data_IF_633600446342
#
_entry.id   IF_633600446342
#
_cell.length_a   1.000
_cell.length_b   1.000
_cell.length_c   1.000
_cell.angle_alpha   90.00
_cell.angle_beta   90.00
_cell.angle_gamma   90.00
#
_symmetry.space_group_name_H-M   'P 1'
#
loop_
_entity.id
_entity.type
_entity.pdbx_description
1 polymer ?
#
# COMPACT_ATOMS: atom_id res chain seq x y z
N UNK A 1 -12.90 -2.92 20.57
CA UNK A 1 -13.25 -3.99 21.43
C UNK A 1 -12.55 -4.80 21.69
N UNK A 2 -12.11 -5.43 22.71
CA UNK A 2 -10.72 -6.39 22.97
C UNK A 2 -11.71 -7.63 23.66
N UNK A 3 -11.62 -8.99 23.12
CA UNK A 3 -12.63 -10.30 24.16
C UNK A 3 -11.06 -11.06 23.94
N UNK A 4 -11.22 -11.82 25.61
CA UNK A 4 -10.65 -13.04 25.68
C UNK A 4 -11.07 -13.83 25.29
N UNK A 5 -10.31 -14.72 24.18
CA UNK A 5 -11.01 -15.86 23.59
C UNK A 5 -10.94 -17.49 24.64
N UNK A 6 -8.76 -17.26 24.36
CA UNK A 6 -8.73 -18.00 25.54
C UNK A 6 -7.23 -17.31 26.53
N UNK A 7 -7.42 -18.07 27.55
CA UNK A 7 -6.12 -17.16 28.80
C UNK A 7 -4.72 -17.11 28.06
N UNK A 8 -4.37 -17.34 26.66
CA UNK A 8 -3.26 -17.24 25.80
C UNK A 8 -3.38 -16.65 24.39
N UNK A 9 -5.06 -16.32 24.39
CA UNK A 9 -5.97 -15.80 22.58
C UNK A 9 -6.40 -14.71 23.08
N UNK A 10 -6.06 -13.97 22.73
CA UNK A 10 -7.19 -12.33 22.82
C UNK A 10 -7.46 -12.00 21.16
N UNK A 11 -9.22 -11.59 20.57
CA UNK A 11 -9.39 -11.17 19.07
C UNK A 11 -9.70 -9.63 19.90
N UNK A 12 -9.41 -8.60 18.95
CA UNK A 12 -9.30 -7.42 18.92
C UNK A 12 -10.24 -6.86 17.57
N UNK A 13 -11.27 -6.12 17.68
CA UNK A 13 -11.95 -5.60 16.92
C UNK A 13 -12.19 -3.91 16.66
N UNK A 14 -11.70 -3.27 15.95
CA UNK A 14 -11.30 -2.02 15.66
C UNK A 14 -12.22 -1.18 14.85
N UNK A 15 -12.89 -0.23 14.81
CA UNK A 15 -13.06 0.17 13.70
C UNK A 15 -12.64 2.07 13.87
N UNK A 16 -11.74 2.51 12.50
CA UNK A 16 -11.65 3.34 12.64
C UNK A 16 -12.12 4.57 11.67
N UNK A 17 -12.71 5.80 11.42
CA UNK A 17 -12.93 6.56 10.73
C UNK A 17 -12.40 7.81 10.93
N UNK A 18 -11.92 8.61 9.50
CA UNK A 18 -11.11 9.59 9.47
C UNK A 18 -11.44 10.62 8.20
N UNK A 19 -11.84 11.81 8.56
CA UNK A 19 -12.57 12.90 7.71
C UNK A 19 -11.22 14.07 7.89
N UNK A 20 -11.25 14.87 6.83
CA UNK A 20 -10.10 15.52 6.30
C UNK A 20 -11.12 16.90 5.61
N UNK A 21 -10.69 17.93 6.08
CA UNK A 21 -11.54 19.03 5.61
C UNK A 21 -10.64 19.50 5.19
N UNK A 22 -10.68 21.08 4.20
CA UNK A 22 -9.71 22.06 3.87
C UNK A 22 -8.02 21.34 3.46
N UNK A 23 -8.18 20.27 2.78
CA UNK A 23 -6.78 19.63 2.30
C UNK A 23 -6.18 20.49 1.12
N UNK A 24 -5.04 21.04 1.43
CA UNK A 24 -4.36 21.44 0.42
C UNK A 24 -4.40 20.60 -1.13
N UNK A 25 -4.75 21.35 -2.49
CA UNK A 25 -4.54 21.12 -3.58
C UNK A 25 -4.34 22.57 -4.13
N UNK A 26 -3.92 22.12 -5.96
CA UNK A 26 -3.50 23.02 -6.94
C UNK A 26 -4.55 23.08 -7.26
N UNK A 27 -4.46 24.60 -8.72
CA UNK A 27 -5.20 24.61 -9.47
C UNK A 27 -4.49 25.73 -10.16
N UNK A 28 -4.73 25.70 -12.06
CA UNK A 28 -4.20 27.07 -12.94
C UNK A 28 -5.09 27.90 -13.18
N UNK A 29 -4.72 29.05 -12.34
CA UNK A 29 -5.28 29.81 -12.65
C UNK A 29 -5.98 30.48 -13.70
N UNK A 30 -4.46 30.61 -14.98
CA UNK A 30 -4.40 30.92 -16.11
C UNK A 30 -4.51 29.38 -16.57
N UNK A 31 -4.94 28.75 -16.67
CA UNK A 31 -5.51 27.71 -17.62
C UNK A 31 -6.48 28.13 -18.59
N UNK A 32 -6.21 27.57 -20.05
CA UNK A 32 -7.25 28.23 -20.81
C UNK A 32 -8.81 27.98 -20.55
N UNK A 33 -9.50 28.72 -20.96
CA UNK A 33 -10.67 28.77 -20.04
C UNK A 33 -11.96 27.84 -21.53
N UNK A 34 -13.07 27.00 -20.80
CA UNK A 34 -13.13 26.27 -21.49
C UNK A 34 -14.58 27.10 -22.17
N UNK A 35 -15.23 26.48 -23.51
CA UNK A 35 -15.49 25.65 -24.55
C UNK A 35 -13.94 24.69 -24.83
N UNK A 36 -13.38 25.80 -25.49
CA UNK A 36 -12.42 25.40 -26.78
C UNK A 36 -10.58 25.15 -26.38
N UNK A 37 -10.85 25.63 -24.97
CA UNK A 37 -9.28 25.58 -23.97
C UNK A 37 -8.45 26.00 -24.87
N UNK A 38 -8.52 26.92 -26.07
CA UNK A 38 -7.13 27.39 -26.99
C UNK A 38 -6.19 28.05 -26.67
N UNK A 39 -6.60 28.95 -25.97
CA UNK A 39 -5.18 29.92 -25.08
C UNK A 39 -5.47 30.38 -23.65
N UNK A 40 -4.61 30.73 -22.83
CA UNK A 40 -4.07 30.50 -21.55
C UNK A 40 -4.65 32.68 -21.64
N UNK A 41 -5.60 32.98 -20.73
CA UNK A 41 -6.14 34.10 -20.46
C UNK A 41 -5.37 35.16 -20.40
N UNK A 42 -3.82 35.28 -19.72
CA UNK A 42 -2.55 35.75 -19.82
C UNK A 42 -1.45 35.39 -20.59
N UNK A 43 -1.37 35.32 -22.38
CA UNK A 43 -0.31 34.61 -22.63
C UNK A 43 1.05 34.73 -22.27
N UNK A 44 1.10 35.97 -21.45
CA UNK A 44 2.45 36.26 -21.46
C UNK A 44 2.94 35.01 -19.83
N UNK A 45 2.12 34.56 -19.38
CA UNK A 45 2.19 33.52 -18.19
C UNK A 45 1.70 32.36 -18.30
N UNK A 46 2.41 31.63 -18.08
CA UNK A 46 2.52 30.00 -17.94
C UNK A 46 1.48 29.63 -17.17
N UNK A 47 1.23 28.43 -16.57
CA UNK A 47 1.29 27.68 -15.65
C UNK A 47 0.94 28.82 -14.42
N UNK A 48 0.01 29.51 -13.60
CA UNK A 48 -0.18 30.46 -12.77
C UNK A 48 -0.72 29.28 -11.49
N UNK A 49 0.03 28.69 -10.37
CA UNK A 49 -0.37 27.91 -9.56
C UNK A 49 -0.99 28.66 -8.49
N UNK A 50 -2.23 28.35 -8.06
CA UNK A 50 -2.84 28.57 -7.35
C UNK A 50 -3.14 27.30 -6.04
N UNK A 51 -2.55 27.56 -4.76
CA UNK A 51 -2.84 26.45 -3.84
C UNK A 51 -3.96 26.96 -2.94
N UNK A 52 -4.76 26.09 -3.03
CA UNK A 52 -6.18 26.08 -1.93
C UNK A 52 -6.25 25.19 -0.95
N UNK A 53 -6.46 25.65 0.01
CA UNK A 53 -7.47 24.66 1.08
C UNK A 53 -8.70 24.34 1.48
N UNK A 54 -9.42 23.22 0.11
CA UNK A 54 -10.40 23.21 0.10
C UNK A 54 -11.24 21.51 -0.09
N UNK A 55 -9.81 21.09 -0.47
CA UNK A 55 -9.75 19.98 -0.43
C UNK A 55 -10.67 18.55 1.00
N UNK A 56 -10.53 17.72 0.74
CA UNK A 56 -11.85 16.75 1.16
C UNK A 56 -11.40 15.20 1.16
N UNK A 57 -11.05 14.84 2.42
CA UNK A 57 -10.62 13.30 1.95
C UNK A 57 -11.93 12.73 3.63
N UNK A 58 -11.90 10.84 3.19
CA UNK A 58 -12.67 10.17 3.96
C UNK A 58 -11.79 8.92 3.74
N UNK A 59 -11.68 8.45 5.02
CA UNK A 59 -11.25 6.63 5.19
C UNK A 59 -12.65 6.31 6.59
N UNK A 60 -12.97 4.94 5.86
CA UNK A 60 -13.13 4.12 7.01
C UNK A 60 -12.60 2.90 7.20
N UNK A 61 -12.54 2.26 7.96
CA UNK A 61 -11.40 0.76 8.00
C UNK A 61 -11.95 -0.12 9.26
N UNK A 62 -12.39 -1.05 9.11
CA UNK A 62 -12.71 -2.17 10.09
C UNK A 62 -11.76 -3.27 10.25
N UNK A 63 -11.19 -3.31 11.47
CA UNK A 63 -9.73 -4.33 11.54
C UNK A 63 -10.07 -5.27 12.48
N UNK A 64 -9.79 -6.42 12.56
CA UNK A 64 -9.77 -7.70 13.33
C UNK A 64 -8.53 -8.14 13.33
N UNK A 65 -8.30 -8.35 14.43
CA UNK A 65 -6.67 -8.70 15.39
C UNK A 65 -6.74 -9.97 15.76
N UNK A 66 -6.08 -11.39 15.66
CA UNK A 66 -6.34 -12.57 16.49
C UNK A 66 -4.87 -12.59 17.02
N UNK A 67 -4.43 -12.34 18.38
CA UNK A 67 -2.85 -12.60 18.40
C UNK A 67 -2.83 -13.87 20.19
N UNK A 68 -2.02 -14.16 20.04
CA UNK A 68 -1.53 -15.21 21.12
C UNK A 68 -1.12 -16.74 20.46
N UNK A 69 -1.04 -17.47 21.37
CA UNK A 69 -0.86 -19.19 21.34
C UNK A 69 -2.53 -19.55 20.37
N UNK A 70 -2.96 -19.34 19.68
CA UNK A 70 -3.85 -19.83 18.81
C UNK A 70 -3.69 -21.18 18.69
N UNK A 71 -3.03 -21.74 18.60
CA UNK A 71 -2.61 -23.21 18.78
C UNK A 71 -1.40 -23.87 19.49
N UNK A 72 -1.18 -25.26 19.50
CA UNK A 72 -0.13 -25.77 20.55
C UNK A 72 1.03 -25.44 19.75
N UNK A 73 0.95 -25.32 18.33
CA UNK A 73 2.01 -24.95 17.59
C UNK A 73 2.49 -23.48 16.94
N UNK A 74 1.42 -22.83 17.05
CA UNK A 74 1.65 -21.39 16.04
C UNK A 74 1.34 -20.00 17.60
N UNK A 75 1.81 -19.24 17.33
CA UNK A 75 2.01 -18.29 18.65
C UNK A 75 2.40 -16.96 17.61
N UNK A 76 1.41 -16.18 17.59
CA UNK A 76 1.70 -15.10 16.55
C UNK A 76 0.12 -14.18 16.80
N UNK A 77 0.20 -13.43 15.38
CA UNK A 77 -0.97 -12.46 15.26
C UNK A 77 -1.33 -12.34 13.94
N UNK A 78 -2.48 -12.30 13.16
CA UNK A 78 -3.26 -12.63 12.39
C UNK A 78 -4.23 -10.85 12.06
N UNK A 79 -3.97 -10.73 11.59
CA UNK A 79 -4.71 -8.74 11.22
C UNK A 79 -5.21 -8.77 9.98
N UNK A 80 -6.56 -9.37 9.82
CA UNK A 80 -7.60 -8.41 8.95
C UNK A 80 -7.94 -7.13 8.45
N UNK A 81 -7.91 -6.21 7.82
CA UNK A 81 -8.27 -5.18 7.53
C UNK A 81 -9.10 -5.17 6.32
N UNK A 82 -10.38 -4.65 6.40
CA UNK A 82 -11.19 -3.77 5.56
C UNK A 82 -10.98 -2.56 5.50
N UNK A 83 -11.03 -1.41 4.65
CA UNK A 83 -11.07 -0.51 4.72
C UNK A 83 -11.38 0.33 2.88
N UNK A 84 -12.19 1.58 3.45
CA UNK A 84 -12.27 2.01 1.90
C UNK A 84 -11.84 3.73 2.18
N UNK A 85 -11.22 4.36 1.49
CA UNK A 85 -10.89 5.81 1.21
C UNK A 85 -11.35 6.74 0.08
N UNK A 86 -11.64 7.67 -0.06
CA UNK A 86 -12.19 8.06 -0.94
C UNK A 86 -11.28 10.25 -0.71
N UNK A 87 -11.22 10.39 -2.00
CA UNK A 87 -10.38 11.82 -1.29
C UNK A 87 -10.50 12.57 -2.59
N UNK A 88 -10.63 14.02 -2.97
CA UNK A 88 -10.36 14.82 -4.20
C UNK A 88 -9.15 15.32 -4.27
N UNK A 89 -8.17 15.04 -3.40
CA UNK A 89 -6.71 15.61 -3.25
C UNK A 89 -5.70 14.97 -3.03
N UNK A 90 -4.27 14.82 -3.14
CA UNK A 90 -3.44 14.07 -2.83
C UNK A 90 -2.61 15.18 -2.09
N UNK A 91 -3.06 16.17 -1.86
CA UNK A 91 -2.34 17.16 -1.17
C UNK A 91 -1.83 18.39 -2.38
N UNK A 92 -0.39 19.47 -1.98
CA UNK A 92 -0.21 20.77 -2.52
C UNK A 92 0.02 20.27 -3.96
N UNK A 93 0.44 18.83 -4.12
CA UNK A 93 0.63 18.77 -5.98
C UNK A 93 -0.67 18.22 -6.93
N UNK A 94 -1.31 17.90 -6.03
CA UNK A 94 -2.64 17.62 -6.67
C UNK A 94 -3.47 18.72 -7.89
N UNK A 95 -3.71 18.47 -8.68
CA UNK A 95 -4.31 19.24 -9.22
C UNK A 95 -5.71 18.45 -10.35
N UNK A 96 -6.94 18.90 -10.36
CA UNK A 96 -7.62 18.63 -11.33
C UNK A 96 -7.76 17.98 -12.67
N UNK A 97 -8.10 17.27 -13.35
CA UNK A 97 -7.83 16.74 -14.31
C UNK A 97 -8.25 17.73 -15.33
N UNK A 98 -9.35 18.51 -15.31
CA UNK A 98 -9.57 20.31 -15.83
C UNK A 98 -9.94 21.11 -14.67
N UNK A 99 -9.24 22.20 -14.63
CA UNK A 99 -9.05 23.41 -13.89
C UNK A 99 -10.64 24.27 -13.70
N UNK A 100 -11.23 23.69 -14.50
CA UNK A 100 -12.57 24.85 -14.49
C UNK A 100 -13.92 23.79 -14.05
N UNK A 101 -13.98 22.16 -13.82
CA UNK A 101 -14.40 21.07 -13.51
C UNK A 101 -13.75 19.98 -12.81
N UNK A 102 -14.70 20.22 -11.59
CA UNK A 102 -14.19 19.44 -10.45
C UNK A 102 -14.96 18.19 -10.05
N UNK A 103 -16.02 18.04 -10.91
CA UNK A 103 -17.15 16.45 -11.21
C UNK A 103 -16.68 15.49 -10.74
N UNK A 104 -15.68 15.25 -11.30
CA UNK A 104 -15.03 13.51 -11.27
C UNK A 104 -13.54 13.70 -10.20
N UNK A 105 -13.42 14.67 -9.40
CA UNK A 105 -12.31 14.52 -8.77
C UNK A 105 -12.45 14.01 -6.94
N UNK A 106 -13.50 14.32 -6.81
CA UNK A 106 -14.09 13.31 -5.47
C UNK A 106 -14.28 11.55 -5.61
N UNK A 107 -13.00 10.42 -5.55
CA UNK A 107 -12.95 9.51 -6.09
C UNK A 107 -12.00 8.43 -5.16
N UNK A 108 -12.16 7.22 -5.37
CA UNK A 108 -10.86 6.19 -4.67
C UNK A 108 -9.94 6.90 -4.38
N UNK A 109 -9.59 7.13 -3.33
CA UNK A 109 -8.09 7.56 -2.94
C UNK A 109 -6.46 6.50 -3.72
N UNK A 110 -5.44 7.27 -4.06
CA UNK A 110 -4.74 6.46 -4.88
C UNK A 110 -4.05 5.59 -3.93
N UNK A 111 -4.26 5.54 -2.14
CA UNK A 111 -3.77 4.76 -1.06
C UNK A 111 -4.53 3.87 -0.96
N UNK A 112 -6.31 3.87 -1.60
CA UNK A 112 -7.50 2.86 -1.15
C UNK A 112 -7.28 1.49 -1.17
N UNK A 113 -6.45 0.38 0.06
CA UNK A 113 -6.96 -0.69 -0.42
C UNK A 113 -8.16 -1.50 0.15
N UNK A 114 -9.54 -2.10 -0.48
CA UNK A 114 -10.54 -2.51 0.14
C UNK A 114 -9.61 -3.83 1.51
N UNK A 115 -9.06 -4.73 1.18
CA UNK A 115 -8.78 -6.12 1.27
C UNK A 115 -7.19 -6.03 1.87
N UNK A 116 -7.06 -6.60 3.19
CA UNK A 116 -5.13 -6.67 3.90
C UNK A 116 -5.35 -7.41 4.92
N UNK A 117 -4.54 -8.09 4.90
CA UNK A 117 -4.82 -8.97 5.54
C UNK A 117 -2.73 -9.27 5.62
N UNK A 118 -2.68 -9.69 7.33
CA UNK A 118 -1.60 -9.97 7.58
C UNK A 118 -1.12 -11.00 9.09
N UNK A 119 -0.05 -11.69 8.87
CA UNK A 119 -0.11 -12.53 9.62
C UNK A 119 1.78 -12.92 9.80
N UNK A 120 1.77 -12.82 11.26
CA UNK A 120 3.08 -12.58 11.55
C UNK A 120 2.82 -13.94 12.41
N UNK A 121 3.92 -15.09 12.78
CA UNK A 121 4.01 -16.24 13.81
C UNK A 121 5.36 -16.56 13.64
N UNK A 122 5.36 -17.47 15.14
CA UNK A 122 6.21 -18.23 15.09
C UNK A 122 5.58 -19.87 15.32
N UNK A 123 6.65 -20.95 14.85
CA UNK A 123 6.19 -22.32 14.32
C UNK A 123 7.63 -22.84 15.21
N UNK A 124 7.49 -23.74 16.70
CA UNK A 124 7.89 -24.21 17.12
C UNK A 124 7.70 -26.73 16.72
N UNK A 125 8.33 -26.03 15.53
CA UNK A 125 8.06 -28.18 15.47
C UNK A 125 9.64 -28.15 16.50
N UNK A 126 9.15 -29.22 17.39
CA UNK A 126 9.87 -30.53 18.23
C UNK A 126 10.87 -30.02 19.03
N UNK A 127 11.18 -28.19 19.38
CA UNK A 127 11.86 -27.73 19.51
C UNK A 127 13.55 -27.49 19.44
N UNK A 128 13.59 -27.83 17.99
CA UNK A 128 14.79 -28.13 17.18
C UNK A 128 15.17 -26.96 16.51
N UNK A 129 14.86 -26.32 16.25
CA UNK A 129 14.56 -24.88 15.08
C UNK A 129 13.08 -24.02 15.49
N UNK A 130 13.54 -22.71 15.36
CA UNK A 130 12.27 -21.84 15.24
C UNK A 130 12.38 -21.28 14.00
N UNK A 131 10.89 -21.57 13.49
CA UNK A 131 10.26 -21.56 12.26
C UNK A 131 9.29 -19.82 12.08
N UNK A 132 9.64 -18.83 12.02
CA UNK A 132 8.91 -17.75 11.86
C UNK A 132 8.43 -17.61 10.33
N UNK A 133 7.16 -16.88 10.32
CA UNK A 133 6.49 -17.05 9.15
C UNK A 133 5.39 -15.77 9.34
N UNK A 134 5.68 -15.17 8.01
CA UNK A 134 4.74 -13.93 7.67
C UNK A 134 4.36 -14.02 6.52
N UNK A 135 3.05 -13.56 6.44
CA UNK A 135 2.27 -13.78 4.98
C UNK A 135 1.43 -12.32 4.98
N UNK A 136 1.77 -11.44 4.19
CA UNK A 136 0.98 -10.43 3.46
C UNK A 136 0.08 -10.48 2.24
N UNK A 137 -1.47 -10.36 2.62
CA UNK A 137 -1.56 -10.31 1.24
C UNK A 137 -2.79 -8.72 1.09
N UNK A 138 -2.44 -8.35 0.34
CA UNK A 138 -3.46 -6.88 -0.06
C UNK A 138 -4.33 -6.79 -1.68
N UNK A 139 -5.35 -6.40 -1.35
CA UNK A 139 -6.14 -6.38 -2.60
C UNK A 139 -5.43 -5.15 -3.72
N UNK A 140 -6.20 -5.24 -4.84
CA UNK A 140 -5.30 -4.46 -5.96
C UNK A 140 -5.38 -2.94 -5.43
N UNK A 141 -4.34 -1.56 -6.10
CA UNK A 141 -4.50 -0.70 -5.81
C UNK A 141 -5.35 0.00 -7.02
N UNK A 142 -6.28 1.18 -7.09
CA UNK A 142 -6.43 1.90 -7.94
C UNK A 142 -5.39 2.91 -8.93
N UNK A 143 -5.75 3.10 -10.22
CA UNK A 143 -5.34 4.30 -10.91
C UNK A 143 -5.76 4.75 -11.88
N UNK A 144 -5.60 5.89 -12.15
CA UNK A 144 -6.64 6.61 -12.83
C UNK A 144 -6.27 6.08 -14.25
N UNK A 145 -7.58 6.15 -15.03
CA UNK A 145 -7.50 6.62 -16.41
C UNK A 145 -7.37 7.48 -17.56
N UNK A 146 -6.46 7.61 -18.22
CA UNK A 146 -6.14 8.89 -18.98
C UNK A 146 -6.48 8.90 -20.14
N UNK A 147 -6.72 9.97 -21.09
CA UNK A 147 -7.14 9.69 -22.51
C UNK A 147 -5.50 9.70 -23.46
N UNK A 148 -4.80 10.17 -22.44
CA UNK A 148 -3.08 10.34 -23.77
C UNK A 148 -2.43 11.79 -24.06
N UNK A 149 -3.96 12.61 -24.60
CA UNK A 149 -3.45 14.09 -24.79
C UNK A 149 -3.89 14.98 -23.75
N UNK A 150 -3.76 15.94 -24.33
CA UNK A 150 -4.02 17.44 -23.17
C UNK A 150 -5.16 18.34 -23.83
N UNK A 151 -5.90 17.66 -23.63
CA UNK A 151 -7.64 18.23 -24.21
C UNK A 151 -8.02 19.44 -23.52
N UNK A 152 -6.56 20.20 -22.54
CA UNK A 152 -7.01 20.88 -21.52
C UNK A 152 -6.52 22.30 -22.18
N UNK A 153 -4.91 21.83 -22.94
CA UNK A 153 -4.06 22.74 -23.16
C UNK A 153 -3.27 22.90 -21.67
N UNK A 154 -3.63 22.68 -20.46
CA UNK A 154 -3.20 22.91 -19.26
C UNK A 154 -1.00 22.52 -18.55
N UNK A 155 -0.84 21.58 -20.24
CA UNK A 155 0.30 21.20 -20.46
C UNK A 155 0.46 19.54 -19.04
N UNK A 156 -0.26 19.25 -18.76
CA UNK A 156 -0.48 18.28 -18.05
C UNK A 156 -0.18 16.94 -18.33
N UNK A 157 -1.04 16.82 -19.88
CA UNK A 157 -1.13 15.61 -20.31
C UNK A 157 -2.20 14.81 -19.17
N UNK A 158 -2.80 14.90 -18.33
CA UNK A 158 -3.71 14.70 -17.28
C UNK A 158 -5.39 14.32 -17.72
N UNK A 159 -5.62 14.76 -18.75
CA UNK A 159 -7.09 14.68 -19.28
C UNK A 159 -7.73 13.16 -19.12
N UNK A 160 -8.88 13.25 -18.62
CA UNK A 160 -9.85 12.03 -18.64
C UNK A 160 -10.61 11.69 -19.36
N UNK A 161 -11.36 10.81 -19.77
CA UNK A 161 -12.26 10.42 -20.66
C UNK A 161 -13.64 10.96 -20.02
N UNK A 162 -14.70 11.47 -20.90
CA UNK A 162 -15.67 12.54 -20.12
C UNK A 162 -16.42 11.48 -19.04
N UNK A 163 -16.64 12.41 -18.25
CA UNK A 163 -17.20 11.84 -17.01
C UNK A 163 -16.72 10.25 -16.58
N UNK A 164 -15.54 10.36 -16.49
CA UNK A 164 -15.01 9.26 -15.89
C UNK A 164 -13.95 9.64 -14.66
N UNK A 165 -14.28 9.44 -13.41
CA UNK A 165 -13.77 10.05 -12.09
C UNK A 165 -11.75 9.33 -12.21
N UNK A 166 -11.23 10.31 -11.29
CA UNK A 166 -9.80 9.44 -10.52
C UNK A 166 -9.85 8.23 -10.08
N UNK A 167 -8.93 7.47 -10.27
CA UNK A 167 -8.81 6.07 -9.65
C UNK A 167 -9.84 4.75 -10.41
N UNK A 168 -10.31 4.98 -11.07
CA UNK A 168 -11.50 4.04 -11.50
C UNK A 168 -10.68 2.44 -12.49
N UNK A 169 -9.80 2.05 -12.71
CA UNK A 169 -9.17 1.19 -13.01
C UNK A 169 -8.26 0.60 -11.72
N UNK A 170 -8.27 -0.42 -11.59
CA UNK A 170 -7.62 -1.65 -11.05
C UNK A 170 -6.37 -2.33 -10.96
N UNK A 171 -5.54 -2.70 -10.31
CA UNK A 171 -4.17 -2.89 -10.73
C UNK A 171 -4.09 -4.35 -10.07
N UNK A 172 -3.29 -4.99 -10.01
CA UNK A 172 -3.02 -6.84 -9.35
C UNK A 172 -3.00 -6.28 -8.43
N UNK A 173 -3.65 -7.44 -6.78
CA UNK A 173 -3.39 -8.03 -5.54
C UNK A 173 -1.65 -7.96 -5.37
N UNK A 174 -1.16 -7.59 -3.91
CA UNK A 174 -0.07 -8.26 -3.11
C UNK A 174 -0.13 -9.19 -2.41
N UNK A 175 0.69 -10.62 -2.91
CA UNK A 175 0.87 -11.57 -2.04
C UNK A 175 2.28 -11.86 -1.53
N UNK A 176 2.87 -12.20 -0.75
CA UNK A 176 4.12 -12.81 0.08
C UNK A 176 3.64 -13.57 0.78
N UNK A 177 4.36 -14.36 0.83
CA UNK A 177 5.10 -15.68 1.67
C UNK A 177 6.49 -15.49 2.41
N UNK A 178 6.86 -15.13 3.57
CA UNK A 178 7.75 -14.58 4.43
C UNK A 178 8.26 -15.78 4.90
N UNK A 179 9.63 -16.45 5.40
CA UNK A 179 9.65 -17.80 6.20
C UNK A 179 10.91 -17.33 6.44
N UNK A 180 11.46 -17.69 7.97
CA UNK A 180 12.75 -17.93 8.77
C UNK A 180 13.16 -18.62 9.53
N UNK A 181 14.11 -19.42 9.22
CA UNK A 181 14.38 -20.51 9.93
C UNK A 181 15.60 -20.18 10.64
N UNK A 182 15.81 -20.42 12.16
CA UNK A 182 16.57 -20.08 12.70
C UNK A 182 17.13 -21.64 14.02
N UNK A 183 18.51 -21.75 14.39
CA UNK A 183 18.67 -22.53 14.77
C UNK A 183 19.67 -21.74 15.83
N UNK A 184 19.35 -22.24 17.40
CA UNK A 184 20.91 -21.78 18.29
C UNK A 184 21.17 -22.91 18.50
N UNK A 185 23.11 -22.95 18.45
CA UNK A 185 24.09 -23.44 18.82
C UNK A 185 25.23 -23.51 19.89
N UNK A 186 24.49 -24.50 21.27
CA UNK A 186 25.27 -23.87 22.38
C UNK A 186 26.96 -24.20 22.28
N UNK A 187 27.62 -23.97 22.14
CA UNK A 187 29.33 -23.94 21.79
C UNK A 187 29.89 -23.73 23.65
N UNK A 188 29.86 -24.89 24.32
CA UNK A 188 30.30 -25.14 25.17
C UNK A 188 30.19 -26.44 26.38
N UNK A 189 30.98 -26.81 26.71
CA UNK A 189 30.98 -28.12 27.32
C UNK A 189 30.81 -27.78 29.04
N UNK A 190 30.02 -28.22 30.22
CA UNK A 190 29.64 -28.96 31.32
C UNK A 190 31.09 -28.00 32.13
N UNK A 191 30.79 -27.06 33.36
CA UNK A 191 31.88 -27.09 33.74
C UNK A 191 32.09 -25.66 34.76
N UNK A 192 31.79 -24.53 33.49
CA UNK A 192 32.25 -23.66 34.16
C UNK A 192 31.09 -22.23 33.39
N UNK A 193 31.43 -21.16 33.65
CA UNK A 193 30.13 -20.46 33.64
C UNK A 193 29.47 -19.28 32.32
N UNK A 194 30.84 -19.59 31.35
CA UNK A 194 30.48 -18.96 30.20
C UNK A 194 29.68 -19.61 29.24
N UNK A 195 28.89 -19.97 29.05
CA UNK A 195 27.97 -20.30 27.34
C UNK A 195 28.08 -19.85 26.32
N UNK A 196 29.12 -19.92 25.30
CA UNK A 196 28.98 -19.39 24.29
C UNK A 196 27.53 -19.85 23.23
N UNK A 197 27.18 -19.31 22.63
CA UNK A 197 26.13 -19.69 21.47
C UNK A 197 26.02 -19.13 20.39
N UNK A 198 25.87 -19.85 19.13
CA UNK A 198 25.70 -19.26 17.83
C UNK A 198 24.34 -19.24 17.34
N UNK A 199 23.87 -18.29 16.94
CA UNK A 199 22.26 -18.82 16.07
C UNK A 199 22.62 -18.96 14.52
N UNK A 200 22.32 -19.37 14.11
CA UNK A 200 22.30 -19.83 12.34
C UNK A 200 20.45 -19.56 11.99
N UNK A 201 21.10 -18.80 11.00
CA UNK A 201 19.51 -18.06 10.36
C UNK A 201 19.86 -18.62 8.83
N UNK A 202 18.51 -18.85 8.34
CA UNK A 202 18.05 -18.74 6.98
C UNK A 202 16.45 -18.18 6.77
N UNK A 203 16.68 -17.01 5.64
CA UNK A 203 15.71 -16.15 5.34
C UNK A 203 14.87 -16.35 4.18
N UNK A 204 13.89 -16.62 3.92
CA UNK A 204 13.45 -16.33 2.66
C UNK A 204 12.22 -15.40 2.18
N UNK A 205 12.26 -14.54 1.48
CA UNK A 205 11.56 -13.23 1.29
C UNK A 205 10.66 -13.72 -0.35
N UNK A 206 9.07 -13.26 -0.30
CA UNK A 206 8.81 -14.00 -1.30
C UNK A 206 9.11 -15.52 -1.51
N UNK A 207 8.38 -16.36 -0.66
CA UNK A 207 9.11 -17.93 -0.74
C UNK A 207 8.57 -18.88 -2.10
N UNK A 208 7.16 -17.92 -2.23
CA UNK A 208 6.85 -18.89 -3.35
C UNK A 208 7.01 -17.62 -4.85
N UNK A 209 7.56 -17.07 -4.85
CA UNK A 209 8.58 -16.35 -6.20
C UNK A 209 6.80 -16.22 -6.96
N UNK A 210 6.19 -15.18 -6.08
CA UNK A 210 5.10 -14.66 -7.07
C UNK A 210 5.53 -13.64 -7.59
N UNK A 211 4.94 -13.46 -8.50
CA UNK A 211 5.32 -12.37 -9.01
C UNK A 211 4.34 -10.88 -8.56
N UNK A 212 4.98 -9.54 -8.05
CA UNK A 212 3.89 -9.14 -7.18
C UNK A 212 4.80 -7.26 -8.31
N UNK A 213 3.22 -7.67 -8.88
CA UNK A 213 3.60 -5.88 -9.89
C UNK A 213 3.10 -5.00 -9.22
N UNK A 214 3.73 -3.96 -10.00
CA UNK A 214 3.62 -2.27 -9.01
C UNK A 214 2.82 -1.53 -9.53
N UNK A 215 3.78 -0.25 -10.37
CA UNK A 215 2.15 0.22 -11.61
C UNK A 215 1.82 -0.27 -12.59
N UNK A 216 1.08 0.47 -12.99
CA UNK A 216 0.18 0.33 -13.97
C UNK A 216 0.17 1.49 -15.25
N UNK A 217 0.46 1.24 -16.55
CA UNK A 217 -0.37 2.48 -17.45
C UNK A 217 -1.58 2.13 -17.54
N UNK A 218 -2.37 4.07 -17.39
CA UNK A 218 -3.63 3.71 -17.45
C UNK A 218 -3.94 4.59 -18.54
N UNK A 219 -2.97 5.40 -19.58
CA UNK A 219 -3.35 6.06 -20.47
C UNK A 219 -3.95 5.07 -21.72
N UNK A 220 -4.59 5.74 -22.39
CA UNK A 220 -5.51 4.65 -23.17
C UNK A 220 -4.90 5.26 -24.82
N UNK A 221 -4.09 6.06 -25.16
CA UNK A 221 -3.30 5.54 -26.07
C UNK A 221 -1.83 5.23 -26.22
N UNK A 222 -1.60 4.54 -25.08
CA UNK A 222 -0.45 3.77 -25.16
C UNK A 222 -1.05 2.29 -25.24
N UNK A 223 0.40 1.69 -25.91
CA UNK A 223 0.15 0.02 -26.32
C UNK A 223 0.20 -0.38 -24.97
N UNK A 224 0.86 -0.01 -24.14
CA UNK A 224 0.88 -0.27 -22.53
C UNK A 224 -0.77 -0.43 -21.77
N UNK A 225 -1.59 0.12 -22.16
CA UNK A 225 -2.84 0.46 -21.57
C UNK A 225 -3.33 -0.81 -20.53
N UNK A 226 -3.68 -0.52 -19.05
CA UNK A 226 -3.87 -1.70 -18.24
C UNK A 226 -2.85 -2.90 -18.27
N UNK A 227 -1.39 -2.73 -18.39
CA UNK A 227 -0.56 -3.28 -18.52
C UNK A 227 0.66 -3.20 -17.47
N UNK A 228 0.95 -4.00 -16.35
CA UNK A 228 1.77 -3.47 -15.57
C UNK A 228 3.40 -2.92 -15.84
N UNK A 229 4.13 -1.87 -15.87
CA UNK A 229 5.08 -2.13 -16.23
C UNK A 229 6.37 -1.86 -15.36
N UNK A 230 6.13 -2.20 -13.84
CA UNK A 230 6.95 -2.53 -12.78
C UNK A 230 6.82 -3.64 -11.80
N UNK A 231 7.74 -4.32 -11.33
CA UNK A 231 7.05 -5.63 -10.59
C UNK A 231 8.26 -5.36 -9.29
N UNK A 232 7.94 -5.80 -8.12
CA UNK A 232 8.37 -5.56 -6.99
C UNK A 232 9.64 -7.09 -7.10
N UNK A 233 10.63 -7.35 -5.39
CA UNK A 233 11.47 -8.27 -5.52
C UNK A 233 10.78 -9.61 -6.07
N UNK A 234 11.58 -10.43 -7.02
CA UNK A 234 11.35 -11.57 -6.89
C UNK A 234 11.82 -12.07 -5.32
N UNK A 235 11.95 -14.19 -5.66
CA UNK A 235 12.28 -14.26 -4.04
C UNK A 235 13.63 -14.06 -3.50
N UNK A 236 13.73 -13.18 -2.31
CA UNK A 236 15.59 -13.20 -1.74
C UNK A 236 15.52 -14.30 -0.74
N UNK A 237 16.58 -15.20 -0.91
CA UNK A 237 17.22 -15.96 0.23
C UNK A 237 18.54 -15.05 1.02
N UNK A 238 18.36 -15.33 2.07
CA UNK A 238 19.74 -14.85 3.65
C UNK A 238 20.16 -15.54 3.92
N UNK A 239 21.05 -15.71 4.31
CA UNK A 239 21.83 -16.26 5.26
C UNK A 239 22.54 -15.50 6.52
N UNK A 240 22.25 -15.81 7.99
CA UNK A 240 22.83 -15.05 8.97
C UNK A 240 23.40 -16.04 10.04
N UNK A 241 24.65 -15.19 10.69
CA UNK A 241 25.18 -15.67 11.61
C UNK A 241 25.26 -14.87 12.51
N UNK A 242 24.94 -15.20 14.03
CA UNK A 242 25.13 -14.45 15.01
C UNK A 242 26.05 -14.90 16.26
N UNK A 243 26.91 -15.00 17.13
CA UNK A 243 27.80 -15.43 18.08
C UNK A 243 27.60 -14.58 19.38
N UNK A 244 27.13 -15.32 20.27
CA UNK A 244 26.87 -14.40 21.58
C UNK A 244 28.44 -14.65 22.76
N UNK A 245 29.08 -14.49 23.20
CA UNK A 245 29.83 -14.47 24.19
C UNK A 245 29.56 -14.03 25.72
#
# INVERSE_FOLDING_TARGET
VDHQLRKTTTLSVTYTSSHGYDMFRSRDVNAPPPPSFLARPDPSLGVVRQIEANGRQQSDSLQATLRGKVTRWFNGQMQYTFSRARNDTNGIGSYPANDYDRSGEWARADFDRPHRFLLLGRLTPWKVADVGLGLTMTSAGPYTELLGGDVYNNGRGRARPKGVARNTLEGAGFASVDLRVSRELKIGRVGGSDGRAMTLGFDAFNLLNRVNYGAYVGTLESPLFRQPVTARSARQLQLSARVKF
#
